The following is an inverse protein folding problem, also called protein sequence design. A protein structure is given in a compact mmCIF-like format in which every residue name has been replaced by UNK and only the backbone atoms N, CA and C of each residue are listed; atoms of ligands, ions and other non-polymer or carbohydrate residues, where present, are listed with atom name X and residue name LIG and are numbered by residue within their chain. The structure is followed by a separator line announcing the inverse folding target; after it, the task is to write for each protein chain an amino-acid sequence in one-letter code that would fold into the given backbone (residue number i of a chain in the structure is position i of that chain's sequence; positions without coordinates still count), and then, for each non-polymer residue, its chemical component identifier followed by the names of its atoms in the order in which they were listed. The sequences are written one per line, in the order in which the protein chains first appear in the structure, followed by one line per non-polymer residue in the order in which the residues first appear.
data_IF_950041066336
#
_entry.id   IF_950041066336
#
_cell.length_a   1.000
_cell.length_b   1.000
_cell.length_c   1.000
_cell.angle_alpha   90.00
_cell.angle_beta   90.00
_cell.angle_gamma   90.00
#
_symmetry.space_group_name_H-M   'P 1'
#
loop_
_entity.id
_entity.type
_entity.pdbx_description
1 polymer ?
#
# COMPACT_ATOMS: atom_id res chain seq x y z
N UNK A 1 -45.12 14.01 -11.92
CA UNK A 1 -44.34 12.83 -12.40
C UNK A 1 -43.20 13.15 -13.24
N UNK A 2 -41.80 13.11 -13.01
CA UNK A 2 -41.14 12.34 -13.02
C UNK A 2 -39.88 12.74 -12.40
N UNK A 3 -39.76 12.67 -11.08
CA UNK A 3 -38.51 13.07 -10.59
C UNK A 3 -38.87 12.17 -8.62
N UNK A 4 -38.84 11.11 -8.75
CA UNK A 4 -38.92 10.67 -7.40
C UNK A 4 -38.03 8.59 -8.06
N UNK A 5 -37.29 8.63 -8.83
CA UNK A 5 -36.90 7.49 -9.10
C UNK A 5 -35.73 7.31 -9.21
N UNK A 6 -35.15 8.00 -9.01
CA UNK A 6 -33.36 8.12 -9.04
C UNK A 6 -32.05 8.02 -7.98
N UNK A 7 -32.97 7.59 -6.80
CA UNK A 7 -31.99 7.13 -5.21
C UNK A 7 -32.42 5.75 -5.28
N UNK A 8 -32.69 4.95 -5.89
CA UNK A 8 -33.30 3.26 -5.68
C UNK A 8 -32.51 2.44 -6.33
N UNK A 9 -31.52 2.71 -7.19
CA UNK A 9 -30.65 1.86 -7.82
C UNK A 9 -29.54 1.28 -7.51
N UNK A 10 -28.48 1.98 -6.71
CA UNK A 10 -27.28 1.65 -5.96
C UNK A 10 -27.26 0.91 -4.68
N UNK A 11 -28.36 0.36 -4.04
CA UNK A 11 -28.05 -0.41 -3.29
C UNK A 11 -28.46 -2.15 -3.27
N UNK A 12 -27.45 -2.49 -4.75
CA UNK A 12 -26.88 -4.12 -4.56
C UNK A 12 -25.43 -3.50 -4.06
N UNK A 13 -25.24 -3.35 -2.47
CA UNK A 13 -23.84 -3.20 -2.37
C UNK A 13 -23.97 -4.85 -1.65
N UNK A 14 -23.04 -5.61 -2.38
CA UNK A 14 -23.11 -7.01 -2.21
C UNK A 14 -22.51 -6.91 -0.69
N UNK A 15 -23.81 -8.09 0.18
CA UNK A 15 -23.96 -8.10 1.33
C UNK A 15 -23.00 -9.34 2.27
N UNK A 16 -21.92 -9.51 1.27
CA UNK A 16 -20.50 -10.08 2.05
C UNK A 16 -19.99 -9.69 3.11
N UNK A 17 -20.03 -10.32 4.30
CA UNK A 17 -19.22 -9.79 5.28
C UNK A 17 -17.83 -9.15 4.99
N UNK A 18 -17.42 -8.23 4.96
CA UNK A 18 -16.07 -8.16 4.53
C UNK A 18 -15.08 -9.35 5.71
N UNK A 19 -14.64 -9.92 5.30
CA UNK A 19 -13.96 -11.09 5.84
C UNK A 19 -12.77 -9.87 6.17
N UNK A 20 -12.42 -9.86 7.66
CA UNK A 20 -11.22 -9.15 8.28
C UNK A 20 -10.05 -10.17 8.03
N UNK A 21 -8.85 -9.88 6.97
CA UNK A 21 -7.87 -10.47 6.71
C UNK A 21 -7.32 -10.71 8.21
N UNK A 22 -6.77 -11.83 8.34
CA UNK A 22 -6.22 -12.12 9.18
C UNK A 22 -4.86 -11.15 9.92
N UNK A 23 -4.92 -11.29 10.94
CA UNK A 23 -4.06 -10.45 11.21
C UNK A 23 -2.41 -10.56 11.05
N UNK A 24 -1.30 -9.82 10.61
CA UNK A 24 -0.03 -10.24 9.80
C UNK A 24 -0.26 -11.38 8.51
N UNK A 25 -1.52 -11.55 7.86
CA UNK A 25 -1.26 -12.20 6.96
C UNK A 25 -0.60 -12.75 5.83
N UNK A 26 0.31 -11.77 6.00
CA UNK A 26 1.41 -12.02 4.76
C UNK A 26 3.19 -11.70 5.74
N UNK A 27 2.75 -12.49 6.76
CA UNK A 27 4.21 -12.55 8.15
C UNK A 27 5.43 -13.16 6.92
N UNK A 28 5.25 -13.90 5.77
CA UNK A 28 5.84 -14.87 5.41
C UNK A 28 6.36 -14.55 4.24
N UNK A 29 6.26 -13.51 3.76
CA UNK A 29 6.51 -12.64 2.78
C UNK A 29 7.82 -11.74 3.19
N UNK A 30 8.81 -11.69 2.08
CA UNK A 30 10.00 -11.13 2.45
C UNK A 30 9.27 -10.07 1.00
N UNK A 31 9.57 -8.52 1.23
CA UNK A 31 9.40 -7.87 0.28
C UNK A 31 10.61 -6.48 0.33
N UNK A 32 11.12 -6.18 -1.15
CA UNK A 32 11.97 -5.05 -1.36
C UNK A 32 10.81 -4.01 -1.86
N UNK A 33 11.12 -3.08 -1.04
CA UNK A 33 10.67 -1.60 -1.28
C UNK A 33 11.24 -0.70 -1.24
N UNK A 34 11.09 -0.31 -2.60
CA UNK A 34 11.95 1.29 -3.27
C UNK A 34 11.38 2.35 -3.61
N UNK A 35 11.60 2.60 -1.92
CA UNK A 35 11.05 3.68 -2.25
C UNK A 35 11.58 5.42 -2.69
N UNK A 36 12.61 4.94 -3.89
CA UNK A 36 13.26 5.73 -4.93
C UNK A 36 13.70 7.02 -4.55
N UNK A 37 13.33 7.98 -3.42
CA UNK A 37 14.01 8.68 -2.76
C UNK A 37 15.29 9.05 -1.97
N UNK A 38 16.13 10.19 -2.24
CA UNK A 38 17.02 10.12 -0.90
C UNK A 38 16.49 9.62 0.03
N UNK A 39 17.11 8.84 1.48
CA UNK A 39 16.81 8.75 2.77
C UNK A 39 16.73 10.43 2.90
N UNK A 40 15.28 10.77 3.91
CA UNK A 40 15.04 11.83 4.72
C UNK A 40 14.14 12.80 3.56
N UNK A 41 14.14 13.07 2.05
CA UNK A 41 13.59 13.64 1.14
C UNK A 41 12.61 13.54 1.49
N UNK A 42 11.10 14.90 0.77
CA UNK A 42 10.22 14.72 1.40
C UNK A 42 9.13 13.65 1.10
N UNK A 43 9.05 13.27 -0.40
CA UNK A 43 8.12 12.36 -0.61
C UNK A 43 8.60 10.87 -0.01
N UNK A 44 9.88 10.81 -0.74
CA UNK A 44 10.05 9.22 -0.14
C UNK A 44 10.01 9.05 2.05
N UNK A 45 10.11 9.78 2.71
CA UNK A 45 9.83 9.99 3.87
C UNK A 45 8.20 9.50 3.90
N UNK A 46 7.53 10.52 3.26
CA UNK A 46 5.98 9.90 2.98
C UNK A 46 6.06 8.49 2.65
N UNK A 47 6.02 8.24 1.88
CA UNK A 47 5.80 6.66 0.76
C UNK A 47 6.33 5.60 2.03
N UNK A 48 7.92 5.90 2.52
CA UNK A 48 8.41 4.61 3.46
C UNK A 48 7.44 4.70 5.00
N UNK A 49 7.13 6.15 5.38
CA UNK A 49 6.27 6.04 6.55
C UNK A 49 5.07 5.17 6.54
N UNK A 50 4.01 5.16 5.11
CA UNK A 50 3.19 4.39 5.07
C UNK A 50 3.24 2.63 4.84
N UNK A 51 4.97 3.05 4.20
CA UNK A 51 5.15 1.61 3.95
C UNK A 51 5.21 0.89 5.52
N UNK A 52 5.87 1.77 6.17
CA UNK A 52 6.37 1.02 7.50
C UNK A 52 5.42 0.88 8.49
N UNK A 53 4.14 1.21 8.08
CA UNK A 53 2.93 1.09 9.09
C UNK A 53 2.29 -0.60 8.74
N UNK A 54 2.14 -0.29 7.06
CA UNK A 54 2.04 -1.64 6.42
C UNK A 54 2.56 -2.79 6.92
N UNK A 55 4.03 -2.51 6.88
CA UNK A 55 4.75 -3.63 7.36
C UNK A 55 4.30 -3.89 8.93
N UNK A 56 3.91 -3.10 9.62
CA UNK A 56 3.72 -3.51 11.32
C UNK A 56 2.11 -4.25 10.77
N UNK A 57 1.04 -3.57 10.12
CA UNK A 57 -0.46 -4.18 10.20
C UNK A 57 0.03 -5.45 9.69
N UNK A 58 0.59 -5.69 8.36
CA UNK A 58 0.61 -7.15 7.19
C UNK A 58 1.56 -8.22 8.05
N UNK A 59 2.54 -8.07 8.42
CA UNK A 59 3.26 -8.51 9.09
C UNK A 59 4.85 -9.11 8.30
N UNK A 60 4.87 -8.63 6.85
CA UNK A 60 6.10 -8.99 6.18
C UNK A 60 7.14 -8.27 6.78
N UNK A 61 8.57 -9.36 6.38
CA UNK A 61 9.96 -8.97 6.45
C UNK A 61 9.91 -7.89 4.88
N UNK A 62 9.93 -6.52 5.62
CA UNK A 62 10.64 -5.72 4.52
C UNK A 62 11.98 -4.81 4.52
N UNK A 63 12.53 -5.00 2.97
CA UNK A 63 13.82 -4.21 2.97
C UNK A 63 13.51 -3.01 2.23
N UNK A 64 13.40 -2.00 2.64
CA UNK A 64 13.86 -0.43 2.45
C UNK A 64 14.52 -0.14 1.10
N UNK A 65 14.74 0.34 -0.15
CA UNK A 65 15.82 0.49 -0.85
C UNK A 65 15.47 2.44 -1.06
N UNK A 66 16.84 3.00 -0.88
CA UNK A 66 16.63 4.08 -1.47
C UNK A 66 17.13 4.61 -2.48
N UNK A 67 17.35 4.57 -3.47
CA UNK A 67 18.29 5.37 -4.95
C UNK A 67 18.33 6.84 -5.18
N UNK A 68 17.72 7.77 -4.83
CA UNK A 68 17.77 8.97 -4.57
C UNK A 68 17.45 9.59 -6.03
N UNK A 69 16.29 8.97 -6.39
CA UNK A 69 16.16 9.26 -8.05
C UNK A 69 17.06 8.61 -9.14
N UNK A 70 17.90 8.13 -8.45
CA UNK A 70 18.92 7.82 -9.54
C UNK A 70 19.13 6.23 -10.28
N UNK A 71 18.42 6.11 -11.27
CA UNK A 71 17.82 4.92 -12.41
C UNK A 71 18.89 4.17 -12.30
N UNK A 72 19.70 4.12 -12.81
CA UNK A 72 21.47 3.17 -12.71
C UNK A 72 21.33 2.29 -11.07
N UNK A 73 21.23 3.08 -10.11
CA UNK A 73 21.12 2.59 -8.76
C UNK A 73 19.97 1.69 -9.14
N UNK A 74 18.74 2.06 -8.84
CA UNK A 74 17.69 1.50 -8.47
C UNK A 74 17.99 -0.11 -9.72
N UNK A 75 18.67 -0.18 -10.66
CA UNK A 75 18.57 -1.43 -11.68
C UNK A 75 20.22 -2.25 -10.97
N UNK A 76 20.69 -1.68 -10.02
CA UNK A 76 22.08 -2.23 -9.95
C UNK A 76 21.54 -2.80 -8.07
N UNK A 77 20.43 -2.04 -7.65
CA UNK A 77 19.83 -2.60 -6.73
C UNK A 77 19.38 -3.68 -6.25
N UNK A 78 18.42 -4.38 -7.98
CA UNK A 78 17.16 -5.13 -7.84
C UNK A 78 17.99 -6.53 -7.58
#
# INVERSE_FOLDING_TARGET
TVVAAATALCASISTLPARALDAQWCKDVHIRFFVGGAEGDAFGTIVYNGAKQAAADLGPKVDYIFSGWDVEKMVQQL
#
